data_IF_044115466774
#
_entry.id   IF_044115466774
#
_cell.length_a   1.000
_cell.length_b   1.000
_cell.length_c   1.000
_cell.angle_alpha   90.00
_cell.angle_beta   90.00
_cell.angle_gamma   90.00
#
_symmetry.space_group_name_H-M   'P 1'
#
loop_
_entity.id
_entity.type
_entity.pdbx_description
1 polymer ?
#
# COMPACT_ATOMS: atom_id res chain seq x y z
N UNK A 1 35.18 -48.18 -29.41
CA UNK A 1 35.18 -47.19 -30.35
C UNK A 1 34.07 -46.34 -30.04
N UNK A 2 33.98 -45.23 -29.86
CA UNK A 2 33.14 -43.88 -29.99
C UNK A 2 33.34 -43.26 -28.79
N UNK A 3 33.95 -42.21 -28.77
CA UNK A 3 34.08 -41.23 -27.63
C UNK A 3 33.03 -40.05 -28.82
N UNK A 4 31.99 -39.66 -27.93
CA UNK A 4 31.45 -38.85 -27.79
C UNK A 4 31.34 -37.35 -27.17
N UNK A 5 32.02 -36.02 -28.01
CA UNK A 5 32.47 -35.16 -27.33
C UNK A 5 31.37 -34.22 -26.38
N UNK A 6 32.01 -34.50 -25.06
CA UNK A 6 30.88 -32.78 -24.15
C UNK A 6 31.79 -31.98 -24.78
N UNK A 7 30.97 -30.87 -25.42
CA UNK A 7 31.00 -29.69 -26.05
C UNK A 7 30.37 -28.50 -24.84
N UNK A 8 31.59 -28.08 -23.86
CA UNK A 8 31.04 -27.27 -22.32
C UNK A 8 30.46 -25.68 -23.38
N UNK A 9 29.23 -25.06 -23.83
CA UNK A 9 29.11 -23.89 -24.14
C UNK A 9 29.70 -23.02 -22.89
N UNK A 10 30.18 -22.19 -23.18
CA UNK A 10 30.75 -21.16 -22.21
C UNK A 10 30.04 -20.09 -22.47
N UNK A 11 29.84 -19.69 -21.04
CA UNK A 11 28.92 -17.99 -21.54
C UNK A 11 29.52 -16.80 -21.92
N UNK A 12 28.90 -15.89 -22.55
CA UNK A 12 29.95 -14.97 -23.85
C UNK A 12 30.28 -13.88 -22.21
N UNK A 13 31.45 -13.56 -22.85
CA UNK A 13 32.05 -12.60 -22.04
C UNK A 13 31.25 -11.13 -22.02
N UNK A 14 31.15 -10.64 -20.13
CA UNK A 14 30.88 -9.45 -20.19
C UNK A 14 31.67 -8.02 -20.71
N UNK A 15 30.81 -7.45 -21.28
CA UNK A 15 31.98 -6.17 -21.64
C UNK A 15 32.41 -5.27 -21.07
N UNK A 16 33.31 -5.16 -20.39
CA UNK A 16 34.13 -4.39 -19.90
C UNK A 16 33.40 -3.23 -19.77
N UNK A 17 32.87 -2.71 -17.98
CA UNK A 17 31.89 -1.58 -18.21
C UNK A 17 33.51 -0.19 -17.68
N UNK A 18 33.38 0.53 -18.65
CA UNK A 18 34.20 1.43 -18.51
C UNK A 18 34.19 2.78 -17.73
N UNK A 19 35.29 2.49 -16.77
CA UNK A 19 34.93 2.89 -15.11
C UNK A 19 35.36 4.60 -15.90
N UNK A 20 34.40 5.30 -16.09
CA UNK A 20 34.69 7.20 -16.53
C UNK A 20 35.20 7.82 -15.14
N UNK A 21 36.05 7.56 -14.80
CA UNK A 21 36.85 8.70 -13.35
C UNK A 21 36.64 9.93 -12.93
N UNK A 22 35.30 10.36 -14.13
CA UNK A 22 34.80 11.74 -13.98
C UNK A 22 33.58 11.93 -12.67
N UNK A 23 34.14 12.68 -11.51
CA UNK A 23 33.48 12.90 -10.48
C UNK A 23 31.65 13.11 -10.90
N UNK A 24 31.17 12.04 -10.35
CA UNK A 24 29.92 12.19 -11.03
C UNK A 24 29.29 13.36 -9.96
N UNK A 25 29.00 14.31 -10.61
CA UNK A 25 28.10 15.55 -9.82
C UNK A 25 26.67 14.76 -9.84
N UNK A 26 25.88 15.30 -8.47
CA UNK A 26 24.65 14.97 -8.45
C UNK A 26 24.10 15.61 -9.14
N UNK A 27 22.72 15.27 -10.07
CA UNK A 27 21.90 15.49 -10.51
C UNK A 27 21.61 17.08 -10.47
N UNK A 28 21.19 17.99 -11.37
CA UNK A 28 21.28 19.24 -11.27
C UNK A 28 20.15 19.98 -10.59
N UNK A 29 20.65 20.61 -9.22
CA UNK A 29 19.57 20.84 -8.11
C UNK A 29 19.40 19.88 -6.97
N UNK A 30 20.12 18.57 -7.00
CA UNK A 30 19.93 17.63 -6.14
C UNK A 30 21.25 18.07 -5.12
N UNK A 31 21.01 18.40 -3.83
CA UNK A 31 22.30 18.53 -2.61
C UNK A 31 23.19 16.94 -2.44
N UNK A 32 24.40 17.17 -2.51
CA UNK A 32 25.31 16.04 -1.75
C UNK A 32 25.03 15.69 -0.70
N UNK A 33 25.11 14.77 0.02
CA UNK A 33 25.09 14.26 1.40
C UNK A 33 26.24 15.43 1.95
N UNK A 34 26.32 15.50 3.44
CA UNK A 34 27.51 16.08 3.98
C UNK A 34 28.28 15.30 4.56
N UNK A 35 29.67 15.68 3.62
CA UNK A 35 30.68 14.64 4.07
C UNK A 35 31.00 14.26 5.61
N UNK A 36 31.14 15.15 6.71
CA UNK A 36 30.90 15.30 7.64
C UNK A 36 29.81 13.99 8.84
N UNK A 37 28.17 14.57 7.96
CA UNK A 37 27.20 13.42 8.21
C UNK A 37 27.95 11.63 7.87
N UNK A 38 27.99 11.60 6.51
CA UNK A 38 28.49 9.86 6.08
C UNK A 38 29.61 10.01 6.51
N UNK A 39 30.22 10.31 6.93
CA UNK A 39 31.95 9.59 8.00
C UNK A 39 31.38 9.69 9.20
N UNK A 40 30.67 10.22 10.04
CA UNK A 40 30.26 9.98 11.37
C UNK A 40 29.45 8.60 11.19
N UNK A 41 28.13 8.62 10.13
CA UNK A 41 27.48 7.64 9.82
C UNK A 41 27.73 5.88 10.19
N UNK A 42 29.13 6.32 8.94
CA UNK A 42 30.09 4.88 8.46
C UNK A 42 30.47 4.49 9.76
N UNK A 43 31.33 5.40 10.52
CA UNK A 43 32.02 5.35 12.12
C UNK A 43 31.11 4.78 12.92
N UNK A 44 30.06 5.40 13.55
CA UNK A 44 28.19 4.69 14.04
C UNK A 44 28.59 3.15 13.93
N UNK A 45 28.16 3.26 12.64
CA UNK A 45 27.73 1.19 11.91
C UNK A 45 29.28 0.44 12.20
N UNK A 46 30.31 0.65 11.98
CA UNK A 46 31.65 0.28 12.23
C UNK A 46 31.53 0.00 13.79
N UNK A 47 31.46 1.02 14.84
CA UNK A 47 31.71 0.56 15.86
C UNK A 47 30.47 -0.32 16.62
N UNK A 48 29.18 -0.51 15.92
CA UNK A 48 28.13 -1.51 16.20
C UNK A 48 28.99 -2.89 15.97
N UNK A 49 29.93 -3.09 14.70
CA UNK A 49 30.41 -4.33 14.51
C UNK A 49 31.53 -4.80 14.95
N UNK A 50 32.28 -3.72 15.49
CA UNK A 50 33.74 -3.87 15.73
C UNK A 50 34.35 -4.91 16.86
N UNK A 51 33.35 -5.35 17.40
CA UNK A 51 33.80 -6.60 18.52
C UNK A 51 33.08 -7.40 18.15
N UNK A 52 32.55 -7.70 16.57
CA UNK A 52 31.83 -9.01 15.84
C UNK A 52 32.97 -10.14 15.17
N UNK A 53 32.56 -11.55 15.84
CA UNK A 53 33.34 -12.15 15.23
C UNK A 53 33.75 -12.64 14.12
N UNK A 54 34.60 -12.85 13.54
CA UNK A 54 34.70 -13.02 11.67
C UNK A 54 33.89 -14.04 11.33
N UNK A 55 33.96 -15.29 12.32
CA UNK A 55 32.91 -16.68 11.35
C UNK A 55 31.56 -16.11 11.85
N UNK A 56 31.06 -15.66 12.38
CA UNK A 56 29.52 -14.95 12.15
C UNK A 56 28.59 -14.35 11.00
N UNK A 57 27.79 -15.32 10.83
CA UNK A 57 27.09 -14.99 9.21
C UNK A 57 25.43 -15.50 9.81
N UNK A 58 24.89 -15.29 9.10
CA UNK A 58 23.15 -15.30 8.93
C UNK A 58 22.76 -14.78 9.79
N UNK A 59 21.84 -15.62 10.96
CA UNK A 59 20.89 -15.28 11.88
C UNK A 59 21.78 -14.75 12.75
N UNK A 60 22.87 -15.62 13.39
CA UNK A 60 23.58 -14.96 14.46
C UNK A 60 24.42 -13.70 14.42
N UNK A 61 24.58 -13.21 13.29
CA UNK A 61 25.42 -12.23 12.69
C UNK A 61 24.44 -10.88 13.12
N UNK A 62 23.04 -11.12 12.34
CA UNK A 62 21.57 -10.46 12.62
C UNK A 62 21.68 -10.35 14.12
N UNK A 63 21.07 -11.48 14.70
CA UNK A 63 21.26 -11.23 16.20
C UNK A 63 22.66 -10.43 17.36
N UNK A 64 23.99 -10.47 16.64
CA UNK A 64 24.71 -9.92 17.13
C UNK A 64 24.32 -8.42 17.11
N UNK A 65 24.24 -7.90 15.79
CA UNK A 65 23.95 -6.38 15.13
C UNK A 65 22.71 -6.17 16.26
N UNK A 66 21.51 -6.84 16.76
CA UNK A 66 20.53 -6.67 17.05
C UNK A 66 20.86 -5.99 18.72
N UNK A 67 21.55 -6.99 19.35
CA UNK A 67 21.72 -6.80 20.59
C UNK A 67 23.10 -6.02 20.67
N UNK A 68 23.57 -5.06 19.90
CA UNK A 68 24.64 -4.56 20.36
C UNK A 68 23.74 -2.91 19.93
N UNK A 69 23.01 -2.69 19.28
CA UNK A 69 21.72 -1.98 18.94
C UNK A 69 21.09 -1.39 20.00
N UNK A 70 21.04 -2.48 21.04
CA UNK A 70 20.46 -2.10 22.14
C UNK A 70 21.28 -1.68 23.41
N UNK A 71 22.99 -1.81 23.29
CA UNK A 71 23.49 -1.41 24.15
C UNK A 71 24.48 -0.40 23.96
N UNK A 72 24.39 0.25 22.38
CA UNK A 72 25.40 1.30 21.97
C UNK A 72 24.96 2.15 22.53
N UNK A 73 25.41 3.92 22.87
CA UNK A 73 24.84 5.12 22.82
C UNK A 73 23.84 5.25 22.39
N UNK A 74 22.90 6.38 22.61
CA UNK A 74 21.62 7.07 21.61
C UNK A 74 21.84 7.49 20.63
N UNK A 75 22.87 8.42 20.58
CA UNK A 75 23.86 9.11 19.73
C UNK A 75 24.24 8.40 18.67
N UNK A 76 24.88 7.08 18.91
CA UNK A 76 25.19 6.29 17.66
C UNK A 76 23.85 5.86 16.47
N UNK A 77 22.87 5.86 17.19
CA UNK A 77 21.42 5.68 16.28
C UNK A 77 21.25 6.60 15.91
N UNK A 78 21.22 8.19 16.50
CA UNK A 78 21.03 9.38 15.96
C UNK A 78 21.36 9.33 14.89
N UNK A 79 22.87 9.40 14.77
CA UNK A 79 23.63 9.85 13.69
C UNK A 79 23.07 8.11 12.31
N UNK A 80 22.65 7.37 13.17
CA UNK A 80 22.66 6.36 11.67
C UNK A 80 21.17 6.94 10.97
N UNK A 81 20.39 7.32 11.95
CA UNK A 81 19.27 7.83 11.00
C UNK A 81 18.88 8.96 10.38
N UNK A 82 20.31 9.86 10.90
CA UNK A 82 20.16 11.29 10.12
C UNK A 82 20.61 11.23 8.90
N UNK A 83 21.96 10.35 9.17
CA UNK A 83 22.32 9.82 7.37
C UNK A 83 21.14 9.15 6.43
N UNK A 84 20.18 8.03 7.26
CA UNK A 84 19.10 8.04 6.54
C UNK A 84 18.22 8.56 6.32
N UNK A 85 17.43 9.68 6.83
CA UNK A 85 17.00 11.13 6.71
C UNK A 85 17.38 11.48 5.43
N UNK A 86 18.45 11.97 5.56
CA UNK A 86 19.29 12.81 4.47
C UNK A 86 19.12 12.38 3.19
N UNK A 87 19.33 10.64 2.69
CA UNK A 87 19.16 10.00 1.86
C UNK A 87 17.49 10.17 1.65
N UNK A 88 16.41 9.94 2.60
CA UNK A 88 15.05 10.44 1.97
C UNK A 88 14.90 11.36 1.65
N UNK A 89 15.30 12.81 2.07
CA UNK A 89 14.63 14.31 1.64
C UNK A 89 15.88 13.92 0.09
N UNK A 90 16.96 13.35 -0.08
CA UNK A 90 17.05 13.56 -1.72
C UNK A 90 15.86 12.69 -2.38
N UNK A 91 15.92 11.64 -2.44
CA UNK A 91 14.57 10.88 -2.58
C UNK A 91 13.25 11.62 -3.09
N UNK A 92 13.02 12.53 -2.12
CA UNK A 92 11.83 13.66 -2.42
C UNK A 92 12.17 14.62 -3.08
N UNK A 93 13.57 14.88 -3.31
CA UNK A 93 13.89 16.30 -4.00
C UNK A 93 14.18 15.89 -5.73
N UNK A 94 14.42 14.10 -5.71
CA UNK A 94 14.62 13.66 -7.15
C UNK A 94 12.85 13.46 -7.38
N UNK A 95 12.22 13.28 -6.96
CA UNK A 95 10.43 12.56 -7.12
C UNK A 95 10.97 11.47 -7.17
N UNK A 96 11.72 10.50 -6.41
CA UNK A 96 11.95 8.85 -6.52
C UNK A 96 10.88 8.94 -5.70
N UNK A 97 10.35 7.23 -6.18
CA UNK A 97 9.35 6.65 -5.42
C UNK A 97 9.69 5.59 -4.67
N UNK A 98 10.58 5.05 -5.01
CA UNK A 98 11.27 3.67 -3.99
C UNK A 98 12.85 4.02 -4.09
N UNK A 99 13.09 3.13 -2.86
CA UNK A 99 14.69 3.09 -2.15
C UNK A 99 15.00 1.47 -2.08
N UNK A 100 15.79 1.44 -2.85
CA UNK A 100 16.45 0.03 -2.33
C UNK A 100 17.59 -0.18 -2.36
N UNK A 101 18.20 -0.88 -0.90
CA UNK A 101 19.33 -1.30 -0.65
C UNK A 101 19.59 -2.16 0.18
N UNK A 102 20.98 -2.47 0.63
CA UNK A 102 21.51 -3.83 1.30
C UNK A 102 21.27 -5.24 0.60
N UNK A 103 21.89 -6.11 1.19
CA UNK A 103 22.27 -7.39 0.69
C UNK A 103 23.46 -7.72 -0.47
N UNK A 104 23.51 -8.90 -1.39
CA UNK A 104 24.38 -8.54 -2.01
C UNK A 104 23.82 -7.67 -3.48
N UNK A 105 22.48 -8.35 -3.52
CA UNK A 105 22.09 -7.63 -4.88
C UNK A 105 21.79 -6.26 -4.69
N UNK A 106 22.19 -5.41 -4.19
CA UNK A 106 22.80 -3.71 -4.27
C UNK A 106 23.72 -3.68 -4.55
N UNK A 107 24.94 -4.06 -4.46
CA UNK A 107 26.51 -3.85 -4.27
C UNK A 107 26.64 -2.81 -3.52
N UNK A 108 26.94 -3.23 -2.28
CA UNK A 108 26.98 -1.41 -1.61
C UNK A 108 25.73 -0.22 -2.19
N UNK A 109 25.25 -0.01 -3.11
CA UNK A 109 25.00 1.09 -3.47
C UNK A 109 23.63 1.13 -3.08
N UNK A 110 22.86 2.26 -2.61
CA UNK A 110 21.41 2.89 -2.94
C UNK A 110 20.99 2.84 -4.30
N UNK A 111 19.99 2.37 -4.32
CA UNK A 111 19.15 2.07 -5.85
C UNK A 111 17.63 3.29 -5.26
N UNK A 112 17.26 3.96 -6.39
CA UNK A 112 16.26 4.97 -6.33
C UNK A 112 15.51 4.43 -7.71
N UNK A 113 13.94 4.44 -7.52
CA UNK A 113 12.93 4.24 -8.78
C UNK A 113 12.54 6.04 -9.22
N UNK A 114 13.34 6.46 -10.08
CA UNK A 114 12.86 7.60 -10.87
C UNK A 114 12.14 7.63 -11.70
N UNK A 115 11.57 8.37 -12.31
CA UNK A 115 10.18 8.13 -13.28
C UNK A 115 9.67 6.83 -13.92
N UNK A 116 10.14 5.43 -13.08
CA UNK A 116 10.05 4.22 -13.23
C UNK A 116 10.95 3.50 -13.75
N UNK A 117 12.63 4.16 -13.98
CA UNK A 117 13.46 3.35 -14.02
C UNK A 117 14.17 3.32 -12.86
N UNK A 118 14.38 2.01 -12.31
CA UNK A 118 15.73 1.73 -11.49
C UNK A 118 17.07 2.09 -11.36
N UNK A 119 17.52 2.78 -11.32
CA UNK A 119 18.86 3.43 -10.74
C UNK A 119 19.90 2.94 -9.69
N UNK A 120 21.20 2.89 -9.38
CA UNK A 120 22.10 3.50 -8.83
C UNK A 120 22.45 4.50 -8.64
N UNK A 121 22.75 5.11 -7.51
CA UNK A 121 22.91 6.42 -6.90
C UNK A 121 24.47 6.24 -6.98
N UNK A 122 25.31 6.78 -7.65
CA UNK A 122 26.58 6.37 -8.02
C UNK A 122 27.36 7.82 -7.15
N UNK A 123 26.75 8.97 -6.88
CA UNK A 123 27.64 10.43 -6.24
C UNK A 123 26.89 9.76 -4.97
N UNK A 124 26.26 8.37 -4.03
CA UNK A 124 25.91 8.01 -2.71
C UNK A 124 27.05 7.56 -2.40
N UNK A 125 27.75 7.34 -1.11
CA UNK A 125 28.80 6.13 -0.71
C UNK A 125 28.18 4.83 -1.18
N UNK A 126 29.41 3.77 -1.28
CA UNK A 126 29.13 2.67 -1.08
C UNK A 126 29.05 2.48 0.07
N UNK A 127 28.03 1.66 0.54
CA UNK A 127 27.81 1.37 2.06
C UNK A 127 27.79 -0.45 1.99
N UNK A 128 29.51 -1.21 2.49
CA UNK A 128 29.23 -2.45 2.68
C UNK A 128 27.95 -3.22 3.32
N UNK A 129 27.50 -4.54 2.77
CA UNK A 129 26.96 -4.89 3.00
C UNK A 129 26.25 -5.18 4.75
N UNK A 130 27.56 -5.26 5.11
CA UNK A 130 27.59 -5.45 6.78
C UNK A 130 27.14 -4.13 7.49
N UNK A 131 27.58 -3.14 7.16
CA UNK A 131 27.02 -1.83 7.31
C UNK A 131 25.32 -1.44 7.29
N UNK A 132 24.73 -1.79 5.93
CA UNK A 132 23.63 -1.89 5.73
C UNK A 132 22.60 -2.78 6.71
N UNK A 133 23.15 -3.95 7.03
CA UNK A 133 22.42 -4.60 8.09
C UNK A 133 22.71 -4.08 9.40
N UNK A 134 23.31 -3.34 9.53
CA UNK A 134 23.30 -2.54 11.05
C UNK A 134 22.18 -1.14 10.60
N UNK A 135 22.39 -0.50 9.35
CA UNK A 135 21.59 0.59 9.36
C UNK A 135 20.38 0.12 9.36
N UNK A 136 19.72 -0.61 8.69
CA UNK A 136 18.32 -1.36 8.52
C UNK A 136 17.85 -1.67 10.39
N UNK A 137 18.87 -2.33 10.31
CA UNK A 137 18.41 -2.24 11.99
C UNK A 137 18.63 -1.12 12.98
N UNK A 138 19.25 -0.36 12.39
CA UNK A 138 18.97 1.20 13.52
C UNK A 138 17.80 1.85 13.37
N UNK A 139 17.08 1.62 11.97
CA UNK A 139 15.82 1.92 11.45
C UNK A 139 14.88 2.37 12.32
N UNK A 140 14.83 0.38 12.36
CA UNK A 140 13.32 0.19 13.01
C UNK A 140 13.70 0.18 15.09
N UNK A 141 12.55 0.26 15.62
CA UNK A 141 12.83 -0.30 16.73
C UNK A 141 13.05 -1.61 17.29
N UNK A 142 13.35 -1.48 18.97
CA UNK A 142 14.16 -2.69 19.49
C UNK A 142 12.97 -4.29 19.09
N UNK A 143 11.73 -3.58 19.26
CA UNK A 143 10.59 -4.99 19.24
C UNK A 143 10.54 -4.80 17.79
N UNK A 144 10.31 -4.09 16.94
CA UNK A 144 10.62 -4.57 15.44
C UNK A 144 11.71 -5.10 15.15
N UNK A 145 13.00 -5.07 15.37
CA UNK A 145 13.83 -6.24 14.96
C UNK A 145 14.00 -7.58 15.33
N UNK A 146 13.25 -7.51 17.04
CA UNK A 146 13.00 -9.15 17.20
C UNK A 146 12.06 -9.68 16.01
N UNK A 147 10.68 -8.60 15.51
CA UNK A 147 9.66 -9.05 14.96
C UNK A 147 10.82 -9.93 13.52
N UNK A 148 11.74 -9.21 12.95
CA UNK A 148 12.15 -8.99 11.64
C UNK A 148 12.84 -10.49 11.61
N UNK A 149 13.89 -10.53 12.56
CA UNK A 149 14.86 -11.65 13.04
C UNK A 149 13.96 -13.05 13.18
N UNK A 150 12.81 -13.00 14.02
CA UNK A 150 11.55 -13.92 14.14
C UNK A 150 11.01 -14.71 12.73
N UNK A 151 10.49 -13.57 11.91
CA UNK A 151 9.72 -13.77 10.35
C UNK A 151 10.24 -13.61 9.50
N UNK A 152 11.65 -13.22 9.52
CA UNK A 152 12.43 -12.88 8.13
C UNK A 152 12.37 -11.92 7.58
N UNK A 153 10.59 -11.13 7.89
CA UNK A 153 10.61 -9.98 7.33
C UNK A 153 9.70 -9.08 8.25
N UNK A 154 9.83 -7.87 7.56
CA UNK A 154 8.96 -6.58 8.78
C UNK A 154 8.63 -5.34 7.61
N UNK A 155 7.40 -5.43 7.62
CA UNK A 155 6.70 -4.18 7.18
C UNK A 155 6.84 -3.34 8.10
N UNK A 156 6.99 -1.85 8.09
CA UNK A 156 6.90 -0.85 8.83
C UNK A 156 6.05 0.45 8.53
N UNK A 157 6.48 1.33 9.05
CA UNK A 157 6.16 3.04 8.73
C UNK A 157 7.58 3.56 9.13
N UNK A 158 7.96 4.98 8.52
CA UNK A 158 8.82 5.43 9.11
C UNK A 158 8.59 6.78 8.42
N UNK A 159 8.73 7.59 9.40
CA UNK A 159 8.56 9.16 9.23
C UNK A 159 10.08 10.36 9.48
N UNK A 160 9.52 11.55 8.42
CA UNK A 160 10.92 12.24 8.94
C UNK A 160 10.25 13.38 8.63
N UNK A 161 10.53 14.58 9.74
CA UNK A 161 9.93 16.20 9.49
C UNK A 161 10.98 16.85 8.65
N UNK A 162 10.69 17.38 7.67
CA UNK A 162 11.91 18.37 6.95
C UNK A 162 11.09 19.97 6.31
N UNK A 163 11.84 20.90 6.89
CA UNK A 163 11.27 22.28 6.91
C UNK A 163 9.98 22.65 7.37
N UNK A 164 9.38 21.56 8.42
CA UNK A 164 8.33 21.56 8.78
C UNK A 164 6.87 20.58 8.48
N UNK A 165 7.53 19.95 6.97
CA UNK A 165 6.54 19.51 6.92
C UNK A 165 6.80 17.85 7.06
N UNK A 166 5.67 16.80 7.77
CA UNK A 166 6.21 15.98 8.12
C UNK A 166 6.25 14.77 6.79
N UNK A 167 7.39 13.78 6.34
CA UNK A 167 7.18 12.82 5.33
C UNK A 167 7.18 11.41 5.92
N UNK A 168 6.00 10.68 5.21
CA UNK A 168 5.91 9.36 5.55
C UNK A 168 5.88 8.29 4.43
N UNK A 169 6.91 7.35 4.54
CA UNK A 169 7.20 6.12 4.47
C UNK A 169 6.86 4.75 4.59
N UNK A 170 6.74 3.80 3.57
CA UNK A 170 6.49 3.04 4.08
C UNK A 170 7.90 2.08 3.53
N UNK A 171 8.52 1.11 4.64
CA UNK A 171 9.24 -0.05 4.57
C UNK A 171 9.36 -0.68 4.76
N UNK A 172 9.87 -2.29 3.84
CA UNK A 172 10.16 -3.68 4.16
C UNK A 172 11.35 -3.73 4.22
N UNK A 173 12.06 -4.59 5.04
CA UNK A 173 13.18 -5.01 5.66
C UNK A 173 13.01 -6.72 5.30
N UNK A 174 13.96 -7.39 4.86
CA UNK A 174 13.75 -8.76 4.75
C UNK A 174 15.07 -9.21 4.67
N UNK A 175 14.62 -10.75 4.91
CA UNK A 175 16.41 -11.52 5.05
C UNK A 175 16.32 -11.61 3.28
N UNK A 176 17.82 -11.67 2.56
CA UNK A 176 18.39 -12.02 1.38
C UNK A 176 19.80 -12.51 1.66
N UNK A 177 19.85 -13.74 1.23
CA UNK A 177 21.09 -14.23 1.39
C UNK A 177 21.95 -14.13 2.60
N UNK A 178 21.65 -14.52 3.41
CA UNK A 178 22.03 -14.20 5.21
C UNK A 178 22.05 -12.96 5.48
N UNK A 179 22.18 -11.87 4.54
CA UNK A 179 21.89 -10.23 4.66
C UNK A 179 20.60 -9.90 4.86
N UNK A 180 20.68 -8.55 5.39
CA UNK A 180 19.44 -7.60 5.29
C UNK A 180 19.16 -6.82 4.12
N UNK A 181 17.85 -6.77 3.42
CA UNK A 181 17.32 -6.08 2.48
C UNK A 181 15.89 -5.08 2.70
N UNK A 182 16.32 -3.82 2.28
CA UNK A 182 15.41 -2.92 2.74
C UNK A 182 14.77 -2.02 1.22
N UNK A 183 13.45 -2.28 0.92
CA UNK A 183 12.69 -0.86 0.07
C UNK A 183 11.84 -0.40 0.98
N UNK A 184 12.21 1.26 0.62
CA UNK A 184 10.99 2.21 0.92
C UNK A 184 10.56 2.75 -0.10
N UNK A 185 9.30 3.41 0.22
CA UNK A 185 8.55 3.75 -0.69
C UNK A 185 7.70 5.35 -0.08
N UNK A 186 7.95 6.27 -0.70
CA UNK A 186 7.55 7.57 -0.49
C UNK A 186 6.47 7.21 -0.74
N UNK A 187 5.30 7.79 0.64
CA UNK A 187 3.74 7.72 0.79
C UNK A 187 3.43 9.00 0.19
N UNK A 188 2.52 9.36 -0.50
CA UNK A 188 2.01 10.77 -0.78
C UNK A 188 1.34 11.56 -0.15
N UNK A 189 1.74 12.96 0.57
CA UNK A 189 1.25 13.48 1.49
C UNK A 189 0.22 14.25 0.96
N UNK A 190 -0.60 14.57 0.04
CA UNK A 190 -1.49 15.03 -0.50
C UNK A 190 -2.77 14.11 -0.74
N UNK A 191 -4.09 14.48 -0.44
CA UNK A 191 -5.11 13.72 -0.61
C UNK A 191 -5.94 14.02 -2.11
N UNK A 192 -6.30 13.37 -2.91
CA UNK A 192 -7.09 13.83 -4.01
C UNK A 192 -8.04 14.31 -3.29
N UNK A 193 -8.59 15.71 -4.00
CA UNK A 193 -10.27 15.59 -3.76
C UNK A 193 -11.09 14.80 -4.32
N UNK A 194 -12.58 15.08 -3.22
CA UNK A 194 -13.46 13.63 -3.43
C UNK A 194 -13.90 14.20 -4.79
N UNK A 195 -14.08 15.01 -5.28
CA UNK A 195 -14.74 15.99 -6.70
C UNK A 195 -14.29 15.04 -7.50
N UNK A 196 -12.75 14.97 -7.73
CA UNK A 196 -12.39 14.30 -8.96
C UNK A 196 -12.65 13.40 -8.96
N UNK A 197 -13.66 12.22 -8.56
CA UNK A 197 -13.62 10.88 -8.77
C UNK A 197 -15.23 11.05 -9.89
N UNK A 198 -15.84 12.48 -9.65
CA UNK A 198 -16.73 12.23 -10.65
C UNK A 198 -17.94 10.73 -9.97
N UNK A 199 -17.85 10.90 -9.10
CA UNK A 199 -19.66 9.87 -8.94
C UNK A 199 -20.73 10.34 -8.85
N UNK A 200 -21.38 9.89 -8.75
CA UNK A 200 -22.94 9.96 -8.58
C UNK A 200 -23.57 10.56 -7.63
N UNK A 201 -24.75 11.41 -7.18
CA UNK A 201 -24.70 12.03 -6.10
C UNK A 201 -25.17 11.59 -5.37
N UNK A 202 -25.88 10.32 -5.24
CA UNK A 202 -26.60 9.25 -4.79
C UNK A 202 -25.36 7.98 -3.92
N UNK A 203 -24.67 8.13 -4.38
CA UNK A 203 -23.18 7.54 -4.34
C UNK A 203 -22.35 8.01 -2.88
N UNK A 204 -21.85 9.28 -3.86
CA UNK A 204 -21.45 10.55 -2.54
C UNK A 204 -22.32 10.75 -1.48
N UNK A 205 -23.94 10.81 -1.39
CA UNK A 205 -24.86 10.55 -0.24
C UNK A 205 -24.81 9.48 0.40
N UNK A 206 -24.26 8.27 0.19
CA UNK A 206 -23.88 7.16 0.57
C UNK A 206 -22.64 7.06 1.63
N UNK A 207 -21.72 7.56 0.91
CA UNK A 207 -20.46 7.71 1.52
C UNK A 207 -19.89 9.06 2.94
N UNK A 208 -21.04 10.06 2.39
CA UNK A 208 -21.11 10.91 3.42
C UNK A 208 -21.99 11.14 4.63
N UNK A 209 -21.45 11.26 5.93
CA UNK A 209 -22.00 10.59 7.63
C UNK A 209 -23.23 12.01 7.06
N UNK A 210 -23.80 12.62 6.41
CA UNK A 210 -24.12 13.43 7.06
C UNK A 210 -25.63 13.12 6.65
N UNK A 211 -25.44 12.46 5.18
CA UNK A 211 -26.95 11.57 4.63
C UNK A 211 -27.09 10.35 4.92
N UNK A 212 -25.95 9.69 5.48
CA UNK A 212 -25.97 8.10 5.56
C UNK A 212 -25.12 7.59 7.15
N UNK A 213 -25.82 7.67 7.80
CA UNK A 213 -24.81 7.41 9.08
C UNK A 213 -24.59 6.37 9.57
N UNK A 214 -24.83 5.08 8.95
CA UNK A 214 -24.38 3.61 8.85
C UNK A 214 -24.03 2.75 7.75
N UNK A 215 -23.72 1.70 7.96
CA UNK A 215 -23.61 0.96 6.89
C UNK A 215 -22.19 0.28 6.41
N UNK A 216 -21.93 -0.74 5.53
CA UNK A 216 -20.20 -1.25 5.40
C UNK A 216 -19.97 -0.89 3.99
N UNK A 217 -19.54 0.26 3.21
CA UNK A 217 -18.95 0.49 2.10
C UNK A 217 -17.77 -0.09 1.79
N UNK A 218 -17.25 -0.73 0.53
CA UNK A 218 -16.33 -1.60 0.14
C UNK A 218 -15.44 -0.60 -0.93
N UNK A 219 -14.52 -0.65 -1.18
CA UNK A 219 -13.72 0.05 -2.10
C UNK A 219 -12.68 -1.10 -2.25
N UNK A 220 -13.42 -1.68 -3.13
CA UNK A 220 -12.13 -3.00 -3.99
C UNK A 220 -11.41 -2.90 -5.32
N UNK A 221 -10.78 -3.83 -5.65
CA UNK A 221 -9.57 -3.43 -6.66
C UNK A 221 -8.13 -4.18 -6.35
N UNK A 222 -7.51 -4.74 -7.56
CA UNK A 222 -6.22 -5.17 -7.40
C UNK A 222 -5.19 -4.34 -6.88
N UNK A 223 -4.12 -4.44 -6.34
CA UNK A 223 -2.69 -4.13 -5.60
C UNK A 223 -2.37 -2.87 -6.77
N UNK A 224 -2.41 -1.69 -6.09
CA UNK A 224 -2.15 -0.78 -7.45
C UNK A 224 -3.25 0.30 -7.97
N UNK A 225 -4.58 -0.18 -7.69
CA UNK A 225 -5.92 0.15 -8.16
C UNK A 225 -6.53 1.76 -7.84
N UNK A 226 -5.61 1.84 -6.74
CA UNK A 226 -5.71 3.00 -6.00
C UNK A 226 -7.32 3.37 -5.07
N UNK A 227 -7.00 2.24 -4.26
CA UNK A 227 -8.28 2.12 -3.09
C UNK A 227 -7.71 2.86 -1.85
N UNK A 228 -6.72 2.77 -1.55
CA UNK A 228 -6.82 3.49 -0.37
C UNK A 228 -6.42 5.36 -0.60
N UNK A 229 -6.22 5.81 -1.88
CA UNK A 229 -6.48 6.72 -2.57
C UNK A 229 -7.49 7.28 -2.55
N UNK A 230 -8.50 6.49 -2.93
CA UNK A 230 -9.86 6.76 -2.98
C UNK A 230 -10.95 6.85 -1.44
N UNK A 231 -10.27 5.76 -0.51
CA UNK A 231 -10.89 5.69 0.49
C UNK A 231 -10.04 7.41 1.39
N UNK A 232 -8.98 7.63 1.64
CA UNK A 232 -8.36 9.06 2.03
C UNK A 232 -9.17 9.55 1.40
N UNK A 233 -9.68 9.59 0.54
CA UNK A 233 -10.77 10.92 -0.09
C UNK A 233 -11.63 11.15 0.23
N UNK A 234 -12.46 9.99 0.59
CA UNK A 234 -13.74 10.12 1.61
C UNK A 234 -13.45 9.89 2.70
N UNK A 235 -12.69 9.81 3.58
CA UNK A 235 -12.49 10.25 4.87
C UNK A 235 -12.23 12.05 5.12
N UNK A 236 -11.14 12.52 3.98
CA UNK A 236 -11.17 13.90 4.06
C UNK A 236 -12.28 14.51 3.98
N UNK A 237 -13.22 13.96 2.50
CA UNK A 237 -14.47 14.36 2.60
C UNK A 237 -15.35 14.48 4.17
N UNK A 238 -15.22 13.73 4.88
CA UNK A 238 -16.29 13.34 5.74
C UNK A 238 -15.29 13.99 6.83
N UNK A 239 -14.30 14.25 7.21
CA UNK A 239 -13.63 14.79 7.81
C UNK A 239 -13.72 16.60 7.56
N UNK A 240 -13.74 17.37 6.84
CA UNK A 240 -14.30 18.49 6.01
C UNK A 240 -15.94 18.97 6.34
N UNK A 241 -16.70 18.09 6.53
CA UNK A 241 -18.17 18.18 6.24
C UNK A 241 -18.96 17.64 7.54
N UNK A 242 -18.33 16.89 8.34
CA UNK A 242 -18.93 16.08 9.69
C UNK A 242 -18.34 16.43 10.80
N UNK A 243 -18.76 17.25 11.89
CA UNK A 243 -18.49 16.95 12.87
C UNK A 243 -18.59 15.63 13.70
N UNK A 244 -17.70 14.58 13.94
CA UNK A 244 -17.20 13.41 14.03
C UNK A 244 -15.95 12.88 14.58
N UNK A 245 -16.29 11.53 15.06
CA UNK A 245 -15.21 10.92 15.34
C UNK A 245 -14.50 9.62 14.46
N UNK A 246 -13.04 10.03 13.67
CA UNK A 246 -13.22 9.20 13.09
C UNK A 246 -12.25 8.59 13.21
N UNK A 247 -12.14 6.58 13.18
CA UNK A 247 -11.10 5.64 13.84
C UNK A 247 -10.37 5.02 12.24
N UNK A 248 -9.10 5.42 12.37
CA UNK A 248 -8.50 4.61 10.86
C UNK A 248 -7.59 3.44 11.42
N UNK A 249 -8.10 2.29 11.26
CA UNK A 249 -7.05 1.14 11.65
C UNK A 249 -6.74 0.46 10.14
N UNK A 250 -4.98 0.75 10.08
CA UNK A 250 -4.87 0.15 8.46
C UNK A 250 -2.97 -0.33 8.71
N UNK A 251 -2.41 -0.46 8.10
CA UNK A 251 -1.16 -1.75 8.06
C UNK A 251 -0.45 -1.44 6.49
N UNK A 252 0.47 -0.24 6.76
CA UNK A 252 0.74 0.78 7.61
C UNK A 252 -0.09 1.79 7.11
N UNK A 253 -0.34 3.19 8.33
CA UNK A 253 -1.25 3.92 7.76
C UNK A 253 -0.23 4.52 7.01
N UNK A 254 -0.92 5.03 5.52
CA UNK A 254 -0.65 5.66 4.05
C UNK A 254 -0.77 7.57 4.00
N UNK A 255 -1.91 7.51 5.04
CA UNK A 255 -1.77 8.70 5.11
C UNK A 255 -2.81 9.20 6.40
N UNK A 256 -1.83 10.53 6.87
CA UNK A 256 -2.60 11.01 7.97
C UNK A 256 -2.96 11.82 8.11
N UNK A 257 -4.65 12.18 8.49
CA UNK A 257 -5.33 12.93 8.00
C UNK A 257 -5.43 14.34 9.27
N UNK A 258 -4.97 15.38 8.98
CA UNK A 258 -5.04 16.95 10.05
C UNK A 258 -5.98 16.86 10.27
N UNK A 259 -7.08 17.21 11.55
CA UNK A 259 -8.27 17.09 11.98
C UNK A 259 -8.60 18.37 11.37
N UNK A 260 -9.71 18.42 10.93
CA UNK A 260 -10.71 19.49 10.23
C UNK A 260 -11.68 20.03 10.96
N UNK A 261 -12.73 19.55 10.85
CA UNK A 261 -14.04 19.45 11.46
C UNK A 261 -14.39 18.12 12.88
N UNK A 262 -13.88 16.99 11.93
CA UNK A 262 -13.26 15.84 12.59
C UNK A 262 -12.27 15.38 13.54
N UNK A 263 -12.48 14.84 14.96
CA UNK A 263 -11.84 14.40 15.75
C UNK A 263 -11.30 12.72 14.54
N UNK A 264 -9.70 12.80 14.12
CA UNK A 264 -9.27 11.50 13.67
C UNK A 264 -8.20 10.93 14.50
N UNK A 265 -8.40 9.82 14.41
CA UNK A 265 -7.17 8.54 15.67
C UNK A 265 -7.01 7.51 14.21
N UNK A 266 -5.33 7.36 14.33
CA UNK A 266 -4.79 6.93 13.20
C UNK A 266 -4.57 5.65 14.36
N UNK A 267 -4.49 4.75 14.00
CA UNK A 267 -4.27 3.40 14.90
C UNK A 267 -3.49 2.16 13.82
N UNK A 268 -2.18 2.27 13.79
CA UNK A 268 -1.43 1.27 13.09
C UNK A 268 -1.33 0.22 13.67
N UNK A 269 -1.75 -1.05 12.51
CA UNK A 269 -1.00 -2.78 12.91
C UNK A 269 0.07 -2.80 13.31
N UNK A 270 0.69 -3.45 14.63
CA UNK A 270 1.70 -3.88 14.61
C UNK A 270 2.79 -2.86 15.36
N UNK A 271 1.77 -1.44 15.43
CA UNK A 271 2.61 -0.33 16.40
C UNK A 271 1.89 -0.33 17.29
N UNK A 272 0.36 0.62 17.35
CA UNK A 272 -0.30 0.96 17.83
C UNK A 272 -1.67 -0.26 18.57
N UNK A 273 -1.73 -1.17 17.62
CA UNK A 273 -2.75 -2.29 17.80
C UNK A 273 -1.99 -3.42 17.24
N UNK A 274 -2.43 -4.83 17.91
CA UNK A 274 -1.98 -5.90 17.46
C UNK A 274 -2.46 -6.34 15.93
N UNK A 275 -3.80 -6.35 15.89
CA UNK A 275 -4.14 -6.94 14.69
C UNK A 275 -5.50 -5.85 14.45
N UNK A 276 -6.11 -6.41 13.01
CA UNK A 276 -6.89 -5.35 12.30
C UNK A 276 -8.07 -5.77 13.37
N UNK A 277 -8.53 -7.05 13.61
CA UNK A 277 -9.50 -7.64 14.16
C UNK A 277 -9.31 -6.73 15.72
N UNK A 278 -8.20 -6.64 16.48
CA UNK A 278 -8.10 -6.12 17.48
C UNK A 278 -8.65 -4.43 17.43
N UNK A 279 -7.84 -4.29 16.64
CA UNK A 279 -7.86 -2.37 16.59
C UNK A 279 -9.59 -1.95 16.08
N UNK A 280 -10.18 -2.63 15.59
CA UNK A 280 -11.53 -2.85 14.81
C UNK A 280 -12.43 -2.86 16.09
N UNK A 281 -12.25 -3.85 17.17
CA UNK A 281 -12.96 -4.11 18.18
C UNK A 281 -12.75 -2.89 19.33
N UNK A 282 -11.73 -2.42 18.81
CA UNK A 282 -11.24 -1.47 20.24
C UNK A 282 -12.07 -0.05 19.90
N UNK A 283 -11.86 0.12 18.39
CA UNK A 283 -12.59 1.17 17.82
C UNK A 283 -13.44 1.50 18.43
N UNK A 284 -14.70 0.32 18.46
CA UNK A 284 -15.90 0.09 19.15
C UNK A 284 -15.67 1.09 20.69
N UNK A 285 -15.26 0.88 21.45
CA UNK A 285 -15.30 2.11 22.74
C UNK A 285 -14.58 3.43 22.94
N UNK A 286 -14.30 3.50 21.37
CA UNK A 286 -14.00 5.26 21.23
C UNK A 286 -14.74 6.04 21.18
N UNK A 287 -16.27 5.40 20.61
CA UNK A 287 -17.04 6.43 20.48
C UNK A 287 -17.27 6.81 19.39
N UNK A 288 -16.75 5.97 17.85
CA UNK A 288 -16.14 6.23 16.49
C UNK A 288 -18.07 6.60 15.78
N UNK A 289 -18.15 7.77 15.08
CA UNK A 289 -18.97 7.86 14.06
C UNK A 289 -18.36 6.92 12.88
N UNK A 290 -17.39 6.95 12.34
CA UNK A 290 -16.62 6.50 11.22
C UNK A 290 -15.47 5.34 11.78
N UNK A 291 -15.97 4.39 11.11
CA UNK A 291 -14.22 3.37 11.65
C UNK A 291 -14.14 2.94 10.09
N UNK A 292 -12.74 3.47 9.33
CA UNK A 292 -11.50 2.83 8.49
C UNK A 292 -10.94 1.77 8.67
N UNK A 293 -11.19 0.25 8.06
CA UNK A 293 -10.56 -0.89 8.45
C UNK A 293 -9.53 -1.28 7.14
N UNK A 294 -8.36 -0.63 7.01
CA UNK A 294 -7.41 -0.69 5.89
C UNK A 294 -7.81 -1.98 4.79
N UNK A 295 -7.78 -2.49 5.19
CA UNK A 295 -8.34 -4.31 4.20
C UNK A 295 -9.13 -5.13 5.33
N UNK A 296 -9.85 -6.32 5.31
CA UNK A 296 -10.34 -7.01 5.56
C UNK A 296 -9.91 -8.56 4.52
N UNK A 297 -8.52 -9.09 5.09
CA UNK A 297 -7.95 -10.31 5.43
C UNK A 297 -8.78 -11.65 5.59
N UNK A 298 -9.30 -11.58 6.49
CA UNK A 298 -9.14 -12.74 7.62
C UNK A 298 -10.66 -12.93 8.27
N UNK A 299 -11.54 -13.77 8.35
CA UNK A 299 -12.80 -14.20 8.76
C UNK A 299 -13.13 -13.05 9.75
N UNK A 300 -12.22 -13.04 10.56
CA UNK A 300 -11.87 -12.83 12.07
C UNK A 300 -12.25 -11.45 12.10
N UNK A 301 -11.20 -10.02 10.66
CA UNK A 301 -11.81 -8.86 10.35
C UNK A 301 -12.52 -8.75 10.05
N UNK A 302 -13.38 -9.93 8.88
CA UNK A 302 -14.45 -9.47 8.69
C UNK A 302 -15.67 -9.24 9.39
N UNK A 303 -15.59 -10.04 10.30
CA UNK A 303 -16.99 -10.32 11.28
C UNK A 303 -17.09 -9.21 12.14
N UNK A 304 -15.70 -8.94 12.96
CA UNK A 304 -15.74 -7.56 13.15
C UNK A 304 -16.11 -6.32 13.17
N UNK A 305 -15.96 -6.18 11.16
CA UNK A 305 -16.32 -5.01 10.53
C UNK A 305 -18.05 -4.89 10.17
N UNK A 306 -18.55 -6.61 10.18
CA UNK A 306 -20.22 -6.57 10.26
C UNK A 306 -20.84 -6.06 11.32
N UNK A 307 -19.87 -6.53 12.61
CA UNK A 307 -20.44 -6.77 14.25
C UNK A 307 -20.35 -4.66 14.61
N UNK A 308 -19.48 -3.95 13.92
CA UNK A 308 -19.15 -2.55 14.43
C UNK A 308 -20.74 -2.03 13.40
N UNK A 309 -20.55 -2.72 12.09
CA UNK A 309 -21.92 -1.79 11.19
C UNK A 309 -23.05 -2.25 11.56
N UNK A 310 -23.37 -3.35 12.40
CA UNK A 310 -24.85 -4.17 12.81
C UNK A 310 -24.72 -2.79 14.20
N UNK A 311 -24.19 -2.53 14.87
CA UNK A 311 -24.27 -1.67 15.68
C UNK A 311 -24.20 -0.12 15.70
N UNK A 312 -24.92 -0.03 14.27
CA UNK A 312 -25.18 1.50 13.95
C UNK A 312 -23.89 2.25 13.27
N UNK A 313 -22.94 2.01 13.17
CA UNK A 313 -21.49 3.14 12.74
C UNK A 313 -21.28 3.12 11.23
N UNK A 314 -20.64 3.45 10.63
CA UNK A 314 -20.34 3.95 9.19
C UNK A 314 -18.76 3.39 9.24
N UNK A 315 -19.10 1.86 8.25
CA UNK A 315 -17.74 1.09 8.36
C UNK A 315 -17.07 1.43 6.62
N UNK A 316 -15.62 1.68 6.34
CA UNK A 316 -15.13 1.81 5.28
C UNK A 316 -14.16 0.78 5.25
N UNK A 317 -14.17 -0.27 4.41
CA UNK A 317 -12.72 -1.05 4.00
C UNK A 317 -12.43 -1.05 2.92
N UNK A 318 -11.30 -2.38 2.28
CA UNK A 318 -10.61 -2.56 1.35
C UNK A 318 -10.83 -4.04 1.23
N UNK A 319 -11.33 -4.36 -0.29
CA UNK A 319 -10.66 -6.04 -0.58
C UNK A 319 -10.11 -5.89 -1.59
N UNK A 320 -8.83 -6.92 -2.05
CA UNK A 320 -8.37 -7.53 -3.31
C UNK A 320 -9.48 -8.24 -4.09
N UNK A 321 -10.46 -7.94 -4.88
CA UNK A 321 -11.34 -8.36 -5.74
C UNK A 321 -11.57 -7.44 -6.70
N UNK A 322 -11.80 -8.05 -8.03
CA UNK A 322 -11.92 -7.22 -9.82
C UNK A 322 -13.40 -6.72 -9.65
N UNK A 323 -14.81 -7.57 -9.01
CA UNK A 323 -15.79 -6.69 -8.75
C UNK A 323 -16.80 -6.60 -7.58
N UNK A 324 -17.92 -6.25 -8.08
CA UNK A 324 -18.20 -6.02 -6.50
C UNK A 324 -19.22 -7.04 -6.15
N UNK A 325 -19.46 -8.32 -7.63
CA UNK A 325 -20.19 -9.32 -7.06
C UNK A 325 -18.98 -10.13 -6.43
N UNK A 326 -17.68 -10.69 -7.23
CA UNK A 326 -16.27 -11.03 -6.42
C UNK A 326 -16.21 -11.00 -4.99
N UNK A 327 -16.49 -9.35 -4.29
CA UNK A 327 -16.39 -8.86 -2.88
C UNK A 327 -17.20 -9.85 -2.51
N UNK A 328 -18.63 -9.93 -2.46
CA UNK A 328 -19.65 -10.31 -1.75
C UNK A 328 -19.17 -12.18 -1.66
N UNK A 329 -18.70 -12.70 -2.65
CA UNK A 329 -18.77 -13.68 -2.70
C UNK A 329 -17.77 -14.19 -2.18
N UNK A 330 -16.54 -13.20 -1.90
CA UNK A 330 -15.26 -13.59 -0.84
C UNK A 330 -15.34 -13.56 0.35
N UNK A 331 -15.74 -12.35 0.60
CA UNK A 331 -16.38 -12.08 2.27
C UNK A 331 -16.93 -13.47 2.31
N UNK A 332 -18.57 -14.09 1.64
CA UNK A 332 -18.85 -15.18 2.46
C UNK A 332 -18.13 -16.00 2.00
N UNK A 333 -17.50 -16.79 1.57
CA UNK A 333 -16.05 -17.41 1.18
C UNK A 333 -15.09 -18.01 2.35
N UNK A 334 -14.63 -16.77 2.93
CA UNK A 334 -13.66 -16.23 3.67
C UNK A 334 -14.19 -17.11 5.59
N UNK A 335 -15.86 -17.18 5.47
CA UNK A 335 -15.81 -17.74 6.76
C UNK A 335 -16.16 -19.66 6.81
N UNK A 336 -15.67 -20.08 7.72
CA UNK A 336 -16.69 -21.49 7.90
C UNK A 336 -17.89 -21.83 7.06
N UNK A 337 -18.18 -23.02 6.29
CA UNK A 337 -19.45 -23.00 6.03
C UNK A 337 -20.27 -23.34 6.54
N UNK A 338 -20.75 -23.71 7.87
CA UNK A 338 -21.46 -23.55 9.06
C UNK A 338 -21.81 -22.12 9.05
N UNK A 339 -20.69 -21.16 9.12
CA UNK A 339 -21.08 -19.90 9.67
C UNK A 339 -22.03 -18.80 8.22
N UNK A 340 -21.44 -19.55 6.69
CA UNK A 340 -22.21 -18.51 5.34
C UNK A 340 -23.23 -18.05 5.46
N UNK A 341 -24.25 -18.80 5.70
CA UNK A 341 -25.23 -18.67 5.63
C UNK A 341 -25.92 -17.48 6.31
N UNK A 342 -25.26 -16.89 7.65
CA UNK A 342 -25.15 -16.41 8.76
C UNK A 342 -24.86 -15.26 8.24
N UNK A 343 -23.45 -14.99 7.99
CA UNK A 343 -22.92 -14.09 6.66
C UNK A 343 -23.43 -13.05 5.94
N UNK A 344 -23.65 -14.26 5.20
CA UNK A 344 -24.56 -13.83 3.81
C UNK A 344 -25.76 -13.03 4.43
N UNK A 345 -26.57 -13.22 5.22
CA UNK A 345 -27.79 -12.41 5.77
C UNK A 345 -27.18 -11.21 6.67
N UNK A 346 -26.22 -10.99 7.30
CA UNK A 346 -25.77 -10.04 7.86
C UNK A 346 -25.34 -9.30 7.09
N UNK A 347 -24.17 -9.66 6.06
CA UNK A 347 -24.28 -8.98 5.23
C UNK A 347 -24.68 -8.00 4.04
N UNK A 348 -25.83 -8.83 3.85
CA UNK A 348 -26.70 -8.27 3.21
C UNK A 348 -28.11 -7.37 3.64
N UNK A 349 -27.55 -7.20 4.49
CA UNK A 349 -28.22 -6.07 6.01
C UNK A 349 -27.90 -4.87 6.03
N UNK A 350 -25.76 -5.25 6.12
CA UNK A 350 -25.23 -4.37 6.12
C UNK A 350 -24.61 -3.14 5.17
N UNK A 351 -24.25 -4.14 4.33
CA UNK A 351 -23.88 -3.69 3.00
C UNK A 351 -24.42 -2.35 2.72
N UNK A 352 -23.86 -0.93 1.70
CA UNK A 352 -24.79 -0.05 1.24
C UNK A 352 -23.87 0.01 0.10
N UNK A 353 -22.40 -0.25 -0.43
CA UNK A 353 -21.94 0.16 -1.75
C UNK A 353 -20.50 -0.52 -1.79
N UNK A 354 -20.38 -1.07 -2.88
CA UNK A 354 -19.19 -1.19 -3.40
C UNK A 354 -18.76 -0.63 -4.74
N UNK A 355 -17.86 -0.36 -4.72
CA UNK A 355 -17.12 0.72 -5.84
C UNK A 355 -15.67 -0.31 -6.06
N UNK A 356 -15.53 -0.72 -7.09
CA UNK A 356 -14.18 -1.64 -7.83
C UNK A 356 -13.76 -0.62 -8.74
N UNK A 357 -12.58 -0.85 -8.29
CA UNK A 357 -11.24 0.01 -9.85
C UNK A 357 -10.88 -0.57 -10.10
N UNK A 358 -10.13 -0.50 -11.52
CA UNK A 358 -9.18 -0.39 -12.34
C UNK A 358 -8.45 1.26 -12.50
N UNK A 359 -6.81 0.84 -13.09
CA UNK A 359 -6.32 2.07 -13.55
C UNK A 359 -5.30 2.16 -14.86
N UNK A 360 -6.54 2.39 -15.77
CA UNK A 360 -6.06 1.78 -17.21
C UNK A 360 -5.03 2.85 -18.07
N UNK A 361 -3.70 3.07 -18.04
CA UNK A 361 -3.12 4.30 -19.14
C UNK A 361 -4.00 4.52 -19.96
N UNK A 362 -3.65 6.27 -19.88
CA UNK A 362 -4.23 7.03 -20.75
C UNK A 362 -3.19 7.15 -22.37
N UNK A 363 -4.33 7.97 -22.85
CA UNK A 363 -2.98 8.02 -24.12
C UNK A 363 -2.32 8.94 -23.90
N UNK A 364 -2.11 10.15 -23.22
CA UNK A 364 -1.26 10.65 -22.37
C UNK A 364 -0.38 10.05 -21.35
N UNK A 365 0.26 9.15 -21.75
CA UNK A 365 0.93 8.50 -20.96
C UNK A 365 0.64 7.97 -19.24
N UNK A 366 -1.02 8.74 -18.78
CA UNK A 366 -0.76 8.73 -17.28
C UNK A 366 -1.67 7.58 -16.98
N UNK A 367 -2.45 7.48 -16.30
CA UNK A 367 -3.68 6.49 -15.26
C UNK A 367 -5.02 7.55 -15.27
N UNK A 368 -5.98 6.65 -15.31
CA UNK A 368 -6.96 6.78 -15.61
C UNK A 368 -8.23 6.02 -14.46
N UNK A 369 -9.10 6.38 -13.70
CA UNK A 369 -9.95 6.01 -12.79
C UNK A 369 -11.01 5.47 -13.81
N UNK A 370 -11.43 3.67 -13.98
CA UNK A 370 -12.11 2.88 -14.34
C UNK A 370 -12.90 2.39 -13.11
N UNK A 371 -13.81 2.28 -12.97
CA UNK A 371 -15.19 2.05 -11.76
C UNK A 371 -16.13 1.42 -12.07
N UNK A 372 -16.59 0.12 -11.23
CA UNK A 372 -18.17 -0.30 -11.57
C UNK A 372 -18.47 -0.23 -10.23
N UNK A 373 -19.59 0.40 -9.65
CA UNK A 373 -20.34 0.76 -8.89
C UNK A 373 -21.53 0.08 -8.46
N UNK A 374 -21.35 -0.58 -7.58
CA UNK A 374 -22.91 -1.47 -7.18
C UNK A 374 -23.56 -0.43 -5.76
N UNK A 375 -24.59 0.18 -5.92
CA UNK A 375 -25.65 0.34 -4.55
C UNK A 375 -26.76 -0.86 -4.54
N UNK A 376 -26.43 -1.03 -3.07
CA UNK A 376 -27.53 -2.55 -2.31
C UNK A 376 -29.00 -1.82 -2.02
N UNK A 377 -29.49 -2.20 -3.28
CA UNK A 377 -30.96 -1.79 -3.48
C UNK A 377 -31.54 -3.13 -2.38
N UNK A 378 -32.55 -2.66 -2.12
CA UNK A 378 -34.00 -4.03 -1.71
C UNK A 378 -33.76 -5.56 -2.43
N UNK A 379 -33.86 -4.88 -4.00
CA UNK A 379 -33.78 -6.34 -4.80
C UNK A 379 -32.17 -6.71 -4.51
N UNK A 380 -31.05 -6.10 -4.96
CA UNK A 380 -29.46 -6.65 -4.94
C UNK A 380 -29.37 -7.28 -2.96
N UNK A 381 -29.96 -6.53 -1.94
CA UNK A 381 -30.23 -7.17 -1.07
C UNK A 381 -31.13 -8.80 -0.71
N UNK A 382 -31.88 -8.68 -1.64
CA UNK A 382 -32.56 -10.28 -1.61
C UNK A 382 -31.59 -11.14 -2.83
N UNK A 383 -31.15 -10.86 -3.58
CA UNK A 383 -30.32 -11.66 -4.54
C UNK A 383 -28.90 -12.25 -3.62
N UNK A 384 -28.22 -11.35 -2.63
CA UNK A 384 -27.50 -11.69 -1.94
C UNK A 384 -28.12 -12.36 -0.78
N UNK A 385 -29.01 -12.29 0.05
CA UNK A 385 -29.40 -13.12 0.92
C UNK A 385 -29.86 -14.85 0.40
N UNK A 386 -30.60 -14.97 -0.95
CA UNK A 386 -31.11 -15.89 -1.43
C UNK A 386 -29.75 -17.11 -2.47
N UNK A 387 -28.57 -16.19 -2.22
CA UNK A 387 -27.45 -16.58 -2.77
C UNK A 387 -27.34 -16.58 -4.82
N UNK A 388 -28.43 -15.50 -4.86
CA UNK A 388 -27.92 -15.26 -6.37
C UNK A 388 -27.38 -14.10 -6.50
N UNK A 389 -25.82 -14.51 -6.80
CA UNK A 389 -25.14 -13.05 -6.65
C UNK A 389 -24.96 -12.87 -8.12
N UNK A 390 -25.10 -13.76 -9.38
CA UNK A 390 -24.94 -13.84 -10.74
C UNK A 390 -25.79 -12.69 -11.28
N UNK A 391 -26.95 -12.48 -10.68
CA UNK A 391 -27.80 -11.77 -11.02
C UNK A 391 -27.53 -10.24 -10.86
N UNK A 392 -26.45 -10.13 -10.10
CA UNK A 392 -26.40 -8.67 -9.74
C UNK A 392 -25.64 -7.64 -10.44
N UNK A 393 -25.20 -8.71 -11.61
CA UNK A 393 -24.11 -7.95 -12.35
C UNK A 393 -25.28 -6.98 -13.38
N UNK A 394 -26.37 -7.88 -13.90
CA UNK A 394 -27.87 -7.21 -14.81
C UNK A 394 -28.42 -5.89 -13.79
N UNK A 395 -28.09 -6.05 -12.37
CA UNK A 395 -29.04 -4.75 -11.68
C UNK A 395 -27.78 -3.72 -11.96
N UNK A 396 -26.82 -4.17 -11.89
CA UNK A 396 -25.79 -3.00 -12.06
C UNK A 396 -25.86 -2.39 -12.93
N UNK A 397 -25.82 -2.98 -14.09
CA UNK A 397 -26.24 -2.36 -15.92
C UNK A 397 -27.51 -1.61 -15.71
N UNK A 398 -28.60 -2.07 -15.23
CA UNK A 398 -29.68 -1.09 -15.16
C UNK A 398 -29.37 -0.41 -14.06
N UNK A 399 -29.13 -0.28 -13.27
CA UNK A 399 -29.19 1.09 -12.01
C UNK A 399 -28.73 2.69 -11.86
N UNK A 400 -28.83 2.85 -13.29
CA UNK A 400 -27.74 3.93 -14.01
C UNK A 400 -28.13 4.84 -13.04
N UNK A 401 -29.46 4.93 -12.54
CA UNK A 401 -30.49 6.44 -12.23
C UNK A 401 -30.04 6.36 -10.75
N UNK A 402 -29.70 4.96 -9.94
CA UNK A 402 -28.96 5.03 -8.81
C UNK A 402 -27.34 5.29 -8.76
N UNK A 403 -26.54 5.88 -9.94
CA UNK A 403 -25.22 5.58 -9.54
C UNK A 403 -24.69 4.87 -9.81
N UNK A 404 -25.41 3.44 -10.41
CA UNK A 404 -24.82 1.68 -10.56
C UNK A 404 -24.03 1.98 -12.10
N UNK A 405 -22.67 1.40 -12.18
CA UNK A 405 -22.12 1.53 -13.42
C UNK A 405 -21.42 -0.10 -13.14
N UNK A 406 -21.48 -1.01 -14.72
CA UNK A 406 -20.32 -1.41 -14.81
C UNK A 406 -19.19 -1.38 -15.28
N UNK A 407 -17.87 -2.26 -14.66
CA UNK A 407 -16.52 -1.55 -15.27
C UNK A 407 -16.99 -1.44 -17.18
N UNK A 408 -17.81 -2.36 -17.85
CA UNK A 408 -17.56 -2.49 -19.04
C UNK A 408 -18.32 -1.14 -19.66
N UNK A 409 -19.07 -0.80 -18.79
CA UNK A 409 -19.74 0.79 -18.94
C UNK A 409 -19.09 1.76 -19.12
N UNK A 410 -18.35 1.77 -17.72
CA UNK A 410 -17.37 2.97 -17.63
C UNK A 410 -16.14 2.90 -18.32
N UNK A 411 -15.64 1.74 -18.72
CA UNK A 411 -14.74 1.65 -19.30
C UNK A 411 -14.98 1.96 -21.26
N UNK A 412 -16.28 2.44 -21.55
CA UNK A 412 -17.20 2.49 -22.96
C UNK A 412 -17.42 4.00 -22.40
N UNK A 413 -17.07 4.27 -21.27
CA UNK A 413 -17.46 5.74 -21.07
C UNK A 413 -16.26 6.66 -21.44
N UNK A 414 -15.21 5.84 -20.95
CA UNK A 414 -13.38 6.50 -21.44
C UNK A 414 -13.20 6.17 -22.35
N UNK A 415 -13.58 5.58 -23.51
CA UNK A 415 -13.14 5.53 -25.00
C UNK A 415 -13.77 6.11 -25.35
N UNK A 416 -15.04 7.04 -25.24
CA UNK A 416 -16.24 7.72 -25.89
C UNK A 416 -15.36 8.85 -25.58
N UNK A 417 -14.96 9.34 -24.25
CA UNK A 417 -13.80 10.64 -24.40
C UNK A 417 -12.77 10.73 -24.56
N UNK A 418 -12.13 10.00 -25.51
CA UNK A 418 -10.74 9.64 -25.60
C UNK A 418 -9.75 9.27 -24.74
N UNK A 419 -9.99 9.00 -23.62
CA UNK A 419 -9.16 8.96 -22.55
C UNK A 419 -8.66 7.94 -22.46
N UNK A 420 -8.85 6.88 -22.78
CA UNK A 420 -8.33 5.15 -23.30
C UNK A 420 -8.88 4.63 -24.87
N UNK A 421 -7.74 3.72 -25.10
CA UNK A 421 -7.84 2.86 -26.54
C UNK A 421 -8.87 1.88 -26.23
N UNK A 422 -9.20 1.54 -27.36
CA UNK A 422 -10.44 0.08 -27.33
C UNK A 422 -9.12 -0.89 -26.69
N UNK A 423 -8.45 -1.21 -27.10
CA UNK A 423 -7.87 -2.04 -26.97
C UNK A 423 -7.21 -2.02 -25.28
N UNK A 424 -7.12 -1.03 -24.54
CA UNK A 424 -6.95 -0.97 -22.87
C UNK A 424 -8.53 -1.01 -22.53
N UNK A 425 -9.68 -0.42 -23.16
CA UNK A 425 -10.85 -1.28 -22.17
C UNK A 425 -11.26 -2.57 -22.51
N UNK A 426 -10.22 -3.63 -23.58
CA UNK A 426 -10.60 -4.74 -23.79
C UNK A 426 -9.64 -5.42 -22.94
N UNK A 427 -8.43 -4.66 -22.52
CA UNK A 427 -7.31 -5.28 -21.55
C UNK A 427 -7.83 -5.60 -19.83
N UNK A 428 -8.84 -4.61 -19.27
CA UNK A 428 -9.15 -3.93 -18.30
C UNK A 428 -10.50 -4.17 -18.19
N UNK A 429 -11.12 -4.88 -19.13
CA UNK A 429 -12.68 -5.29 -18.95
C UNK A 429 -12.72 -6.75 -17.77
N UNK A 430 -13.99 -7.26 -16.95
CA UNK A 430 -13.93 -8.02 -16.61
C UNK A 430 -15.00 -9.22 -17.53
N UNK A 431 -15.52 -8.41 -17.99
CA UNK A 431 -16.07 -9.23 -19.67
C UNK A 431 -16.10 -8.87 -20.85
N UNK A 432 -15.10 -9.69 -21.78
CA UNK A 432 -14.47 -9.07 -22.39
C UNK A 432 -15.57 -9.53 -23.80
N UNK A 433 -16.63 -10.12 -23.77
CA UNK A 433 -17.47 -10.83 -24.95
C UNK A 433 -18.15 -9.36 -24.57
N UNK A 434 -18.98 -9.29 -23.21
CA UNK A 434 -19.94 -7.91 -23.06
C UNK A 434 -19.17 -6.45 -23.54
N UNK A 435 -17.98 -6.31 -23.48
CA UNK A 435 -16.98 -5.22 -23.35
C UNK A 435 -16.80 -5.07 -25.08
N UNK A 436 -16.72 -6.18 -26.22
CA UNK A 436 -16.79 -6.08 -27.41
C UNK A 436 -17.69 -6.18 -28.24
N UNK A 437 -19.04 -6.25 -27.60
CA UNK A 437 -20.84 -5.65 -27.58
C UNK A 437 -20.64 -4.23 -27.72
N UNK A 438 -20.29 -3.75 -26.12
CA UNK A 438 -20.35 -2.35 -26.31
C UNK A 438 -19.50 -1.54 -26.69
N UNK A 439 -18.34 -2.13 -27.40
CA UNK A 439 -18.14 -1.33 -28.49
C UNK A 439 -18.54 -0.88 -29.90
N UNK A 440 -18.78 -2.21 -30.00
CA UNK A 440 -19.91 -2.48 -31.43
C UNK A 440 -20.65 -1.36 -32.02
N UNK A 441 -21.43 -1.22 -30.73
CA UNK A 441 -22.88 -0.10 -30.41
C UNK A 441 -22.64 1.16 -30.42
N UNK A 442 -21.39 1.62 -30.85
CA UNK A 442 -21.48 3.46 -31.23
C UNK A 442 -22.48 3.79 -32.01
#
# INVERSE_FOLDING_TARGET
MNQANRQTTAAPPQAPVQKDSNGLQPPHGVPSLPEPLVKNALAAMNYVVKDMPSYMFGLERQEFISKKLDSVDERAIQVIRQFYEAVLLRMRKTDASDIDLGSFGARGHIWMRIHGDKTPQLDLPEIPTLLTDVMIQGLVTAKQRITLLEKRSLDFSFQTQVEGTMHRYRGTAYFDLDSLGMNMRAINATVREYSSYNFHQNVTNITNLRFTKEGLILITGITGSGKSTTLDAIIDMNNQESDSHIVVVASPVEYVHTPKRSIIRHREVGRDVLSFKEGTVQALRQDPDIVMIGEMRDPDTIMAAIEITDSGHKVFSTLHTSSAVESIDRIIGEVPPIEQDRVRNRLADVLRLVVSQKLPPTTDGKRTLAKEVLVVTPSVRSAIKNGNTGEIYQMIAEGADLGMITMEQDLKRLVKMRKITTTEAMNYANNKKRMKQLLAMQ
#
